data_IF_079993071634
#
_entry.id   IF_079993071634
#
_cell.length_a   1.000
_cell.length_b   1.000
_cell.length_c   1.000
_cell.angle_alpha   90.00
_cell.angle_beta   90.00
_cell.angle_gamma   90.00
#
_symmetry.space_group_name_H-M   'P 1'
#
loop_
_entity.id
_entity.type
_entity.pdbx_description
1 polymer ?
#
# COMPACT_ATOMS: atom_id res chain seq x y z
N UNK A 1 -28.23 -18.44 -11.58
CA UNK A 1 -27.22 -18.31 -12.32
C UNK A 1 -26.49 -16.78 -12.58
N UNK A 2 -25.94 -16.39 -11.65
CA UNK A 2 -25.26 -15.28 -11.16
C UNK A 2 -23.37 -14.83 -11.21
N UNK A 3 -23.18 -15.28 -11.72
CA UNK A 3 -21.37 -15.04 -11.51
C UNK A 3 -21.16 -14.16 -11.82
N UNK A 4 -21.21 -13.30 -10.92
CA UNK A 4 -20.55 -11.76 -10.72
C UNK A 4 -18.89 -12.33 -11.05
N UNK A 5 -18.79 -11.83 -12.66
CA UNK A 5 -17.05 -12.48 -12.52
C UNK A 5 -16.39 -10.59 -12.03
N UNK A 6 -16.06 -10.98 -10.75
CA UNK A 6 -15.14 -10.14 -10.49
C UNK A 6 -14.11 -9.63 -11.49
N UNK A 7 -13.91 -7.87 -11.27
CA UNK A 7 -12.75 -7.76 -11.94
C UNK A 7 -11.33 -8.33 -11.63
N UNK A 8 -10.37 -8.90 -12.46
CA UNK A 8 -9.49 -9.69 -12.00
C UNK A 8 -8.57 -8.54 -11.56
N UNK A 9 -8.12 -9.08 -10.76
CA UNK A 9 -7.54 -7.59 -9.59
C UNK A 9 -6.11 -7.30 -10.39
N UNK A 10 -5.75 -6.21 -10.61
CA UNK A 10 -4.88 -5.49 -11.14
C UNK A 10 -3.49 -6.38 -10.48
N UNK A 11 -2.39 -7.01 -10.89
CA UNK A 11 -1.28 -7.75 -9.90
C UNK A 11 -0.92 -6.53 -9.15
N UNK A 12 -0.75 -6.96 -7.78
CA UNK A 12 -0.48 -6.37 -6.60
C UNK A 12 0.54 -5.58 -6.75
N UNK A 13 1.63 -6.35 -7.40
CA UNK A 13 2.98 -5.62 -7.82
C UNK A 13 3.16 -4.78 -8.70
N UNK A 14 2.32 -4.60 -9.66
CA UNK A 14 2.09 -3.32 -10.47
C UNK A 14 1.40 -1.97 -9.73
N UNK A 15 0.27 -2.62 -8.98
CA UNK A 15 -0.48 -1.63 -8.17
C UNK A 15 0.54 -0.98 -7.15
N UNK A 16 1.41 -1.74 -6.19
CA UNK A 16 2.74 -0.92 -5.31
C UNK A 16 3.55 -0.36 -6.35
N UNK A 17 4.32 -0.96 -7.38
CA UNK A 17 4.87 0.08 -7.94
C UNK A 17 4.39 1.73 -8.93
N UNK A 18 3.05 1.60 -8.79
CA UNK A 18 2.55 3.07 -9.13
C UNK A 18 2.58 3.88 -7.76
N UNK A 19 2.44 3.13 -6.87
CA UNK A 19 1.85 3.74 -5.49
C UNK A 19 3.33 4.40 -5.16
N UNK A 20 4.64 3.75 -5.20
CA UNK A 20 6.09 3.45 -4.74
C UNK A 20 6.40 5.11 -6.00
N UNK A 21 5.99 5.21 -7.24
CA UNK A 21 6.41 6.34 -8.21
C UNK A 21 5.85 7.57 -7.51
N UNK A 22 4.46 7.67 -6.87
CA UNK A 22 3.73 8.41 -6.44
C UNK A 22 4.67 9.05 -5.21
N UNK A 23 4.65 8.02 -4.23
CA UNK A 23 5.63 8.77 -3.25
C UNK A 23 6.69 9.12 -3.07
N UNK A 24 7.82 8.58 -4.26
CA UNK A 24 8.93 9.24 -4.47
C UNK A 24 8.77 10.71 -5.32
N UNK A 25 7.55 11.25 -5.66
CA UNK A 25 7.27 12.80 -5.43
C UNK A 25 6.92 13.55 -4.92
N UNK A 26 6.76 12.63 -3.52
CA UNK A 26 5.75 13.12 -2.39
C UNK A 26 6.48 12.84 -1.02
N UNK A 27 7.41 13.63 -1.03
CA UNK A 27 8.89 12.78 0.47
C UNK A 27 8.58 12.94 1.70
N UNK A 28 7.44 14.19 1.99
CA UNK A 28 6.55 14.38 3.24
C UNK A 28 5.28 13.53 3.59
N UNK A 29 4.81 12.28 2.99
CA UNK A 29 4.04 11.41 2.94
C UNK A 29 4.11 10.14 3.23
N UNK A 30 3.63 9.93 3.94
CA UNK A 30 3.52 7.82 4.20
C UNK A 30 2.27 7.23 3.79
N UNK A 31 2.32 6.37 2.91
CA UNK A 31 0.60 5.36 2.47
C UNK A 31 1.16 4.31 3.40
N UNK A 32 0.50 3.78 4.02
CA UNK A 32 0.61 2.67 5.53
C UNK A 32 -0.81 2.46 4.44
N UNK A 33 -0.49 0.73 4.11
CA UNK A 33 -1.29 -0.49 3.57
C UNK A 33 -1.50 -1.87 4.42
N UNK A 34 -3.14 -1.82 4.50
CA UNK A 34 -3.46 -2.55 5.71
C UNK A 34 -4.28 -3.79 4.96
N UNK A 35 -4.25 -5.20 4.91
CA UNK A 35 -4.60 -6.42 4.18
C UNK A 35 -4.36 -7.52 4.81
N UNK A 36 -4.54 -8.34 3.79
CA UNK A 36 -4.47 -9.74 3.83
C UNK A 36 -3.57 -10.56 3.05
N UNK A 37 -2.68 -11.11 3.21
CA UNK A 37 -1.69 -12.43 2.72
C UNK A 37 -2.78 -13.23 2.38
N UNK A 38 -2.01 -14.13 1.45
CA UNK A 38 -2.26 -15.35 0.89
C UNK A 38 -2.68 -16.57 2.14
N UNK A 39 -4.00 -17.01 2.53
CA UNK A 39 -4.04 -18.09 3.92
C UNK A 39 -4.87 -16.95 4.31
N UNK A 40 -5.11 -15.51 4.61
CA UNK A 40 -5.56 -14.92 5.72
C UNK A 40 -4.60 -13.88 6.93
N UNK A 41 -3.56 -14.13 6.72
CA UNK A 41 -3.02 -13.45 7.69
C UNK A 41 -2.65 -12.21 7.25
N UNK A 42 -2.58 -10.93 8.42
CA UNK A 42 -2.96 -9.76 8.60
C UNK A 42 -1.48 -8.54 7.97
N UNK A 43 -1.52 -8.26 6.91
CA UNK A 43 -0.27 -7.09 6.79
C UNK A 43 -0.37 -5.52 7.18
N UNK A 44 0.10 -5.34 7.34
CA UNK A 44 0.67 -3.72 6.95
C UNK A 44 1.66 -3.49 6.40
N UNK A 45 1.93 -2.81 5.49
CA UNK A 45 2.96 -2.41 4.54
C UNK A 45 3.02 -0.73 4.37
N UNK A 46 3.87 -0.29 4.45
CA UNK A 46 4.23 1.48 4.64
C UNK A 46 5.40 1.66 3.06
N UNK A 47 4.68 2.52 2.24
CA UNK A 47 4.79 3.25 1.56
C UNK A 47 5.71 4.79 1.51
N UNK A 48 7.07 4.34 1.48
CA UNK A 48 7.66 5.85 1.68
C UNK A 48 8.99 6.36 1.05
N UNK A 49 8.85 7.57 0.25
CA UNK A 49 9.91 7.71 -0.95
C UNK A 49 10.20 6.66 -1.73
N UNK A 50 9.32 6.27 -2.07
CA UNK A 50 8.96 5.04 -3.10
C UNK A 50 9.89 3.60 -3.14
N UNK A 51 10.08 3.32 -1.53
CA UNK A 51 9.79 2.18 -0.83
C UNK A 51 9.02 1.10 -0.60
N UNK A 52 8.54 0.11 -0.49
CA UNK A 52 7.48 -0.50 0.66
C UNK A 52 8.50 -1.15 1.14
N UNK A 53 7.49 -1.42 2.87
CA UNK A 53 8.31 -1.66 3.77
C UNK A 53 7.49 -2.23 4.41
N UNK A 54 7.36 -3.58 5.36
CA UNK A 54 6.61 -4.12 5.82
C UNK A 54 6.67 -3.86 7.66
N UNK A 55 6.13 -4.14 8.37
CA UNK A 55 6.31 -3.86 9.82
C UNK A 55 6.27 -5.08 10.16
N UNK A 56 4.95 -6.11 9.69
CA UNK A 56 5.26 -7.14 10.11
C UNK A 56 5.64 -8.44 9.93
N UNK A 57 6.18 -8.64 8.16
CA UNK A 57 6.97 -9.57 7.57
C UNK A 57 7.78 -9.50 6.99
N UNK A 58 8.64 -10.23 6.85
CA UNK A 58 10.17 -10.09 5.79
C UNK A 58 9.39 -9.96 4.18
N UNK A 59 9.91 -8.39 3.70
CA UNK A 59 9.78 -8.14 2.96
C UNK A 59 10.58 -8.56 1.57
N UNK A 60 10.61 -9.46 0.96
CA UNK A 60 12.06 -10.17 -0.52
C UNK A 60 12.77 -8.34 -0.26
N UNK A 61 13.96 -8.82 0.34
CA UNK A 61 14.94 -7.78 -0.04
C UNK A 61 15.49 -7.34 -1.19
N UNK A 62 15.21 -8.23 -2.10
CA UNK A 62 15.39 -8.09 -3.80
C UNK A 62 14.20 -7.08 -4.39
N UNK A 63 14.81 -5.75 -4.92
CA UNK A 63 14.50 -4.81 -5.61
C UNK A 63 13.34 -5.51 -6.98
N UNK A 64 13.83 -6.29 -7.58
CA UNK A 64 12.94 -6.91 -8.52
C UNK A 64 11.87 -7.98 -7.72
N UNK A 65 11.85 -8.15 -6.70
CA UNK A 65 10.53 -9.40 -6.17
C UNK A 65 9.52 -7.78 -5.46
N UNK A 66 8.41 -8.39 -6.05
CA UNK A 66 7.38 -7.11 -5.10
C UNK A 66 7.48 -7.23 -3.69
N UNK A 67 6.97 -6.87 -2.61
CA UNK A 67 7.19 -6.36 -1.41
C UNK A 67 5.92 -7.42 -0.83
N UNK A 68 4.91 -7.86 -1.40
CA UNK A 68 3.57 -8.53 -1.29
C UNK A 68 3.35 -9.88 -2.05
N UNK A 69 3.33 -10.88 -1.51
CA UNK A 69 2.66 -12.16 -2.12
C UNK A 69 1.91 -12.25 -3.56
N UNK A 70 2.16 -12.28 -4.53
CA UNK A 70 0.80 -12.83 -5.47
C UNK A 70 -0.43 -13.30 -4.54
N UNK A 71 -1.96 -13.00 -4.75
CA UNK A 71 -2.71 -12.66 -3.92
C UNK A 71 -3.05 -12.33 -3.03
N UNK A 72 -2.01 -11.38 -2.90
CA UNK A 72 -2.48 -10.41 -1.40
C UNK A 72 -3.60 -9.12 -1.83
N UNK A 73 -4.23 -9.05 -0.96
CA UNK A 73 -5.82 -8.56 -0.78
C UNK A 73 -5.19 -6.95 0.12
N UNK A 74 -5.33 -6.03 -0.73
CA UNK A 74 -5.19 -4.55 0.52
C UNK A 74 -6.68 -4.19 0.82
N UNK A 75 -7.35 -4.20 1.98
CA UNK A 75 -8.07 -3.67 2.62
C UNK A 75 -8.42 -2.03 2.81
N UNK A 76 -7.19 -1.78 3.11
CA UNK A 76 -7.56 -0.23 3.51
C UNK A 76 -6.15 0.39 2.98
N UNK A 77 -6.25 1.84 2.74
CA UNK A 77 -5.25 2.89 2.46
C UNK A 77 -4.92 3.79 3.61
N UNK A 78 -4.39 4.58 4.44
CA UNK A 78 -4.16 5.73 5.06
C UNK A 78 -2.70 6.42 4.80
N UNK A 79 -2.73 7.69 4.63
CA UNK A 79 -2.10 8.30 4.25
C UNK A 79 -2.00 9.36 5.77
N UNK A 80 -0.13 9.24 5.88
CA UNK A 80 0.04 10.12 6.96
C UNK A 80 1.37 10.96 6.67
N UNK A 81 1.30 12.30 7.56
CA UNK A 81 2.34 13.19 7.74
C UNK A 81 3.88 11.82 7.59
N UNK A 82 4.60 12.50 6.53
CA UNK A 82 6.23 11.89 6.76
C UNK A 82 7.10 13.07 7.15
N UNK A 83 8.19 12.42 8.06
CA UNK A 83 8.77 11.21 8.00
C UNK A 83 8.25 10.51 9.37
N UNK A 84 7.68 9.28 9.85
CA UNK A 84 6.48 8.85 10.55
C UNK A 84 7.46 8.96 12.43
N UNK A 85 7.25 9.48 12.88
CA UNK A 85 7.16 10.01 14.32
C UNK A 85 6.74 8.90 15.35
N UNK A 86 7.75 7.98 15.83
CA UNK A 86 6.86 6.86 16.62
C UNK A 86 5.60 7.34 18.17
N UNK A 87 4.76 6.91 17.85
CA UNK A 87 4.03 7.76 19.01
C UNK A 87 3.21 9.09 18.86
N UNK A 88 3.45 9.54 17.41
CA UNK A 88 3.22 10.37 17.37
C UNK A 88 2.47 10.73 15.61
N UNK A 89 2.02 9.91 15.36
CA UNK A 89 1.48 9.66 13.81
C UNK A 89 0.42 10.27 13.36
N UNK A 90 0.83 11.16 12.23
CA UNK A 90 -0.05 12.78 11.75
C UNK A 90 -1.06 12.11 10.85
N UNK A 91 -2.64 11.45 10.96
CA UNK A 91 -3.25 10.95 9.88
C UNK A 91 -3.84 12.02 8.92
N UNK A 92 -3.49 12.22 7.61
CA UNK A 92 -3.90 13.16 6.35
C UNK A 92 -5.43 12.76 5.85
N UNK A 93 -5.21 11.38 5.47
CA UNK A 93 -6.39 11.13 5.07
C UNK A 93 -6.75 9.83 5.56
N UNK A 94 -7.58 8.91 4.82
CA UNK A 94 -8.06 7.94 5.05
C UNK A 94 -8.63 7.16 6.59
N UNK A 95 -8.70 5.75 6.91
CA UNK A 95 -8.88 5.21 5.85
C UNK A 95 -9.73 4.86 5.28
N UNK A 96 -9.43 4.54 3.37
CA UNK A 96 -9.90 4.73 2.14
C UNK A 96 -9.26 3.68 1.52
N UNK A 97 -10.15 3.06 0.68
CA UNK A 97 -9.78 2.18 -0.75
C UNK A 97 -8.19 2.79 -1.63
N UNK A 98 -7.77 1.71 -1.44
CA UNK A 98 -6.39 2.32 -2.09
C UNK A 98 -6.32 2.91 -3.71
N UNK A 99 -7.94 2.85 -4.14
CA UNK A 99 -7.67 3.62 -5.46
C UNK A 99 -8.16 4.61 -5.60
N UNK A 100 -8.10 5.32 -4.25
CA UNK A 100 -8.36 6.88 -4.37
C UNK A 100 -6.54 7.36 -3.99
N UNK A 101 -5.71 6.84 -4.21
CA UNK A 101 -4.52 6.91 -3.76
C UNK A 101 -3.67 6.49 -5.05
N UNK A 102 -4.32 5.84 -5.70
CA UNK A 102 -3.75 5.34 -7.80
C UNK A 102 -3.67 7.19 -8.08
N UNK A 103 -4.70 7.75 -8.09
CA UNK A 103 -4.41 9.17 -8.63
C UNK A 103 -4.07 10.72 -8.41
N UNK A 104 -2.79 11.06 -8.02
CA UNK A 104 -2.10 11.95 -7.38
C UNK A 104 -2.86 13.22 -6.18
N UNK A 105 -4.32 13.27 -6.70
CA UNK A 105 -4.89 13.85 -6.02
C UNK A 105 -5.50 13.32 -4.73
N UNK A 106 -5.08 12.20 -4.06
CA UNK A 106 -5.59 11.41 -3.09
C UNK A 106 -4.24 11.70 -2.11
N UNK A 107 -3.58 12.71 -2.61
CA UNK A 107 -2.08 12.37 -1.81
C UNK A 107 -1.89 13.92 -0.95
N UNK A 108 -2.74 14.71 -1.90
CA UNK A 108 -2.58 16.46 -1.13
C UNK A 108 -3.00 16.63 0.50
#
# INVERSE_FOLDING_TARGET
MSSTSSPSPAPIAGLLAVLEALSRERPDRVLRLEGHLPGGELFELLIYRGFSSSTTHPTAFDPDQPALAEGSEIARATLLEGPLKPGNEIKLAGPAPVEIFLLGQGWD
#
